data_IF_300168157662
#
_entry.id   IF_300168157662
#
_cell.length_a   1.000
_cell.length_b   1.000
_cell.length_c   1.000
_cell.angle_alpha   90.00
_cell.angle_beta   90.00
_cell.angle_gamma   90.00
#
_symmetry.space_group_name_H-M   'P 1'
#
loop_
_entity.id
_entity.type
_entity.pdbx_description
1 polymer ?
#
# COMPACT_ATOMS: atom_id res chain seq x y z
N UNK A 1 17.76 -7.41 -16.20
CA UNK A 1 17.95 -6.78 -15.44
C UNK A 1 17.64 -5.77 -15.60
N UNK A 2 16.63 -4.80 -14.74
CA UNK A 2 16.54 -3.24 -15.14
C UNK A 2 16.81 -2.82 -14.14
N UNK A 3 18.13 -2.04 -14.21
CA UNK A 3 18.40 -1.43 -12.61
C UNK A 3 17.05 -0.61 -12.21
N UNK A 4 16.18 -0.70 -11.27
CA UNK A 4 15.54 0.54 -11.06
C UNK A 4 16.57 1.95 -10.46
N UNK A 5 17.31 2.23 -10.91
CA UNK A 5 17.85 3.85 -10.53
C UNK A 5 16.77 4.35 -10.81
N UNK A 6 16.15 5.00 -9.81
CA UNK A 6 14.90 6.26 -9.98
C UNK A 6 15.58 7.54 -11.29
N UNK A 7 15.03 7.78 -12.00
CA UNK A 7 15.03 8.98 -12.70
C UNK A 7 15.58 10.15 -11.58
N UNK A 8 16.35 11.10 -12.29
CA UNK A 8 16.57 12.39 -11.48
C UNK A 8 16.09 13.18 -10.64
N UNK A 9 14.63 13.15 -12.03
CA UNK A 9 13.59 13.64 -11.38
C UNK A 9 13.05 13.35 -9.93
N UNK A 10 12.44 11.73 -10.02
CA UNK A 10 12.54 11.26 -9.11
C UNK A 10 13.13 11.39 -7.66
N UNK A 11 14.43 10.93 -7.48
CA UNK A 11 15.40 11.92 -6.71
C UNK A 11 15.22 13.21 -5.69
N UNK A 12 14.33 14.32 -6.54
CA UNK A 12 14.59 15.33 -6.43
C UNK A 12 12.90 15.69 -5.71
N UNK A 13 12.13 15.03 -6.35
CA UNK A 13 10.76 14.85 -5.84
C UNK A 13 10.74 14.05 -4.07
N UNK A 14 11.39 13.35 -4.19
CA UNK A 14 11.58 12.50 -2.35
C UNK A 14 12.12 13.06 -1.87
N UNK A 15 13.33 14.20 -2.21
CA UNK A 15 14.02 15.28 -1.61
C UNK A 15 12.85 16.44 -0.88
N UNK A 16 11.85 16.92 -1.23
CA UNK A 16 10.96 17.56 -0.93
C UNK A 16 10.17 17.09 0.33
N UNK A 17 10.28 15.72 0.80
CA UNK A 17 9.22 15.32 1.55
C UNK A 17 10.61 15.34 3.06
N UNK A 18 9.80 16.05 3.43
CA UNK A 18 10.66 16.57 4.70
C UNK A 18 10.92 15.68 5.90
N UNK A 19 12.07 15.00 6.25
CA UNK A 19 12.21 14.08 7.50
C UNK A 19 11.25 14.10 8.36
N UNK A 20 10.85 12.48 8.71
CA UNK A 20 9.99 12.23 9.62
C UNK A 20 8.46 12.88 9.13
N UNK A 21 8.20 12.89 7.59
CA UNK A 21 6.82 12.44 7.03
C UNK A 21 6.70 11.69 5.79
N UNK A 22 5.57 10.96 5.70
CA UNK A 22 5.16 10.73 4.53
C UNK A 22 4.45 11.74 3.46
N UNK A 23 4.48 11.65 2.42
CA UNK A 23 3.74 12.09 1.22
C UNK A 23 2.40 11.30 1.11
N UNK A 24 1.36 11.43 0.91
CA UNK A 24 0.13 10.40 0.75
C UNK A 24 -0.84 11.18 0.01
N UNK A 25 -1.16 10.21 -1.12
CA UNK A 25 -2.41 10.31 -1.75
C UNK A 25 -3.07 10.74 -0.90
N UNK A 26 -3.78 9.30 0.19
CA UNK A 26 -5.15 9.17 1.21
C UNK A 26 -4.65 8.31 2.58
N UNK A 27 -5.50 8.73 3.19
CA UNK A 27 -5.71 7.99 4.81
C UNK A 27 -6.90 7.25 4.87
N UNK A 28 -7.38 6.43 5.52
CA UNK A 28 -8.51 6.09 6.37
C UNK A 28 -8.44 5.23 7.44
N UNK A 29 -9.04 5.23 8.67
CA UNK A 29 -8.52 5.55 10.22
C UNK A 29 -8.98 3.48 10.11
N UNK A 30 -9.83 3.11 8.88
CA UNK A 30 -10.22 2.15 9.05
C UNK A 30 -11.41 1.14 8.06
N UNK A 31 -10.51 -0.31 7.68
CA UNK A 31 -10.90 -0.53 6.51
C UNK A 31 -11.05 -1.75 6.67
N UNK A 32 -11.73 -2.85 6.05
CA UNK A 32 -12.17 -4.71 6.32
C UNK A 32 -11.66 -4.76 4.45
N UNK A 33 -11.77 -4.05 4.27
CA UNK A 33 -11.56 -4.76 2.74
C UNK A 33 -10.14 -4.30 1.68
N UNK A 34 -8.86 -3.92 2.84
CA UNK A 34 -7.79 -4.07 2.64
C UNK A 34 -6.32 -4.53 3.01
N UNK A 35 -6.68 -5.93 3.86
CA UNK A 35 -6.57 -6.71 4.45
C UNK A 35 -6.48 -7.40 5.74
N UNK A 36 -5.93 -8.44 6.26
CA UNK A 36 -7.04 -9.00 7.37
C UNK A 36 -7.58 -8.05 8.34
N UNK A 37 -8.29 -7.97 9.14
CA UNK A 37 -9.12 -7.33 10.01
C UNK A 37 -9.65 -6.08 10.07
N UNK A 38 -9.83 -5.75 10.69
CA UNK A 38 -9.95 -3.90 10.38
C UNK A 38 -9.12 -3.11 10.60
N UNK A 39 -8.11 -2.42 10.02
CA UNK A 39 -6.88 -1.63 9.63
C UNK A 39 -7.56 -0.20 9.34
N UNK A 40 -6.08 0.17 9.78
CA UNK A 40 -5.82 1.84 9.06
C UNK A 40 -5.06 1.55 7.47
N UNK A 41 -5.12 2.36 6.43
CA UNK A 41 -4.46 2.11 5.14
C UNK A 41 -4.24 3.23 4.96
N UNK A 42 -2.87 3.51 4.66
CA UNK A 42 -2.15 4.89 3.93
C UNK A 42 -2.04 4.14 2.55
N UNK A 43 -2.67 5.26 2.09
CA UNK A 43 -2.09 5.45 0.07
C UNK A 43 -1.23 6.25 0.06
N UNK A 44 0.39 5.95 -0.22
CA UNK A 44 1.66 6.41 -0.30
C UNK A 44 0.90 7.54 -1.75
N UNK A 45 2.05 8.51 -2.03
CA UNK A 45 2.02 8.98 -3.12
C UNK A 45 3.22 9.09 -3.87
N UNK A 46 3.43 8.39 -5.51
CA UNK A 46 4.30 8.65 -5.86
C UNK A 46 4.34 6.79 -6.35
N UNK A 47 4.25 7.35 -7.75
CA UNK A 47 4.45 5.73 -8.63
C UNK A 47 5.31 5.95 -9.64
N UNK A 48 6.02 5.36 -10.62
CA UNK A 48 6.69 5.72 -11.96
C UNK A 48 6.33 4.70 -12.57
N UNK A 49 5.26 3.54 -12.57
CA UNK A 49 4.41 2.47 -13.23
C UNK A 49 3.59 2.87 -13.89
N UNK A 50 2.70 3.63 -13.55
CA UNK A 50 1.73 4.06 -14.22
C UNK A 50 0.94 3.26 -15.00
N UNK A 51 0.45 1.84 -14.59
CA UNK A 51 -0.28 0.75 -14.96
C UNK A 51 -1.50 1.26 -15.62
N UNK A 52 -1.76 0.73 -17.04
CA UNK A 52 -2.76 0.51 -17.57
C UNK A 52 -3.91 -0.05 -16.14
N UNK A 53 -5.32 0.58 -16.21
CA UNK A 53 -5.99 0.22 -15.54
C UNK A 53 -5.80 0.30 -13.97
N UNK A 54 -5.02 1.34 -13.58
CA UNK A 54 -4.60 1.64 -12.62
C UNK A 54 -5.39 2.15 -11.20
N UNK A 55 -6.10 1.32 -10.17
CA UNK A 55 -6.82 1.90 -9.28
C UNK A 55 -6.83 3.39 -8.33
N UNK A 56 -5.50 3.56 -8.50
CA UNK A 56 -5.09 4.58 -7.84
C UNK A 56 -4.28 5.70 -9.01
N UNK A 57 -4.60 5.95 -9.87
CA UNK A 57 -3.74 7.20 -11.46
C UNK A 57 -3.60 8.45 -10.40
N UNK A 58 -4.23 8.57 -9.66
CA UNK A 58 -3.53 10.06 -8.76
C UNK A 58 -2.30 10.09 -8.10
N UNK A 59 -1.68 8.92 -7.38
CA UNK A 59 -0.96 8.43 -6.65
C UNK A 59 0.46 8.14 -7.85
N UNK A 60 0.49 8.40 -8.99
CA UNK A 60 1.65 8.46 -9.70
C UNK A 60 2.57 9.71 -9.54
N UNK A 61 2.18 11.06 -9.40
CA UNK A 61 3.03 12.37 -9.23
C UNK A 61 3.51 11.84 -7.62
N UNK A 62 4.68 12.33 -8.14
CA UNK A 62 5.86 12.52 -7.02
C UNK A 62 5.96 13.83 -6.14
N UNK A 63 5.16 14.73 -6.84
CA UNK A 63 5.04 16.08 -5.83
C UNK A 63 3.96 15.89 -4.69
N UNK A 64 4.59 16.70 -3.32
CA UNK A 64 3.85 17.02 -2.09
C UNK A 64 2.30 16.58 -2.58
N UNK A 65 1.34 15.77 -1.86
CA UNK A 65 0.23 15.73 -1.94
C UNK A 65 -0.43 16.49 -0.42
N UNK A 66 -0.15 15.51 0.31
CA UNK A 66 -0.24 15.43 1.99
C UNK A 66 0.77 15.24 2.27
N UNK A 67 1.33 16.21 3.02
CA UNK A 67 2.99 15.62 3.99
C UNK A 67 2.16 15.46 5.67
N UNK A 68 2.33 14.25 5.95
CA UNK A 68 1.96 13.45 6.89
C UNK A 68 2.65 13.23 8.40
N UNK A 69 2.97 13.35 9.50
CA UNK A 69 4.29 13.67 10.32
C UNK A 69 3.64 11.70 10.59
N UNK A 70 5.22 11.55 11.12
CA UNK A 70 5.23 9.89 11.36
C UNK A 70 4.41 9.52 12.80
N UNK A 71 4.86 11.09 13.84
CA UNK A 71 3.79 11.09 14.86
C UNK A 71 2.14 10.69 14.94
N UNK A 72 1.95 11.71 14.01
CA UNK A 72 0.69 11.70 13.74
C UNK A 72 -0.18 10.70 13.28
N UNK A 73 0.54 10.18 12.17
CA UNK A 73 0.08 8.88 11.53
C UNK A 73 0.24 8.05 12.44
N UNK A 74 0.88 7.65 13.00
CA UNK A 74 1.00 6.57 14.23
C UNK A 74 0.28 6.90 15.60
N UNK A 75 -0.56 8.07 15.80
CA UNK A 75 -0.72 8.18 16.83
C UNK A 75 -2.69 8.10 16.22
N UNK A 76 -2.98 8.47 14.73
CA UNK A 76 -4.04 8.03 14.38
C UNK A 76 -4.57 6.40 14.48
N UNK A 77 -3.76 6.06 13.72
CA UNK A 77 -3.40 4.39 13.85
C UNK A 77 -3.55 3.70 15.05
N UNK A 78 -3.16 4.28 16.10
CA UNK A 78 -3.19 3.59 17.60
C UNK A 78 -4.31 3.87 18.04
N UNK A 79 -4.77 5.27 17.84
CA UNK A 79 -5.89 5.99 18.36
C UNK A 79 -7.60 5.18 18.01
N UNK A 80 -7.40 4.10 17.13
CA UNK A 80 -8.51 3.08 16.66
C UNK A 80 -8.66 1.87 17.07
N UNK A 81 -9.13 1.90 18.27
CA UNK A 81 -9.05 0.24 19.38
C UNK A 81 -9.49 -0.85 18.15
N UNK A 82 -10.05 -0.64 17.07
CA UNK A 82 -10.41 -1.71 16.27
C UNK A 82 -9.46 -2.07 15.04
N UNK A 83 -8.23 -1.16 14.87
CA UNK A 83 -7.05 -1.94 14.62
C UNK A 83 -6.35 -2.84 14.46
N UNK A 84 -6.25 -3.73 14.03
CA UNK A 84 -5.25 -4.77 13.95
C UNK A 84 -3.84 -4.78 13.20
N UNK A 85 -4.04 -3.92 12.37
CA UNK A 85 -3.06 -3.84 11.32
C UNK A 85 -3.01 -2.14 10.86
N UNK A 86 -2.39 -1.92 10.11
CA UNK A 86 -2.14 -1.08 9.30
C UNK A 86 -1.65 -1.64 7.60
N UNK A 87 -2.19 -0.97 6.71
CA UNK A 87 -1.94 -1.46 5.12
C UNK A 87 -0.99 -0.64 4.39
N UNK A 88 -0.02 -0.84 3.80
CA UNK A 88 0.84 0.47 3.24
C UNK A 88 -0.02 0.26 1.76
N UNK A 89 -0.53 1.11 0.90
CA UNK A 89 -0.84 0.46 -0.37
C UNK A 89 -0.49 1.98 -1.16
N UNK A 90 -1.22 1.87 -2.38
CA UNK A 90 -0.80 3.31 -2.91
C UNK A 90 0.75 3.71 -3.81
N UNK A 91 0.61 4.70 -4.46
CA UNK A 91 1.88 4.89 -5.30
C UNK A 91 2.76 3.99 -5.35
N UNK A 92 3.85 3.67 -4.89
CA UNK A 92 4.54 2.30 -4.70
C UNK A 92 5.22 2.82 -2.97
N UNK A 93 4.92 1.91 -2.10
CA UNK A 93 5.31 2.35 -0.60
C UNK A 93 6.71 1.69 -0.48
N UNK A 94 7.50 1.38 -1.34
CA UNK A 94 8.82 1.02 -1.23
C UNK A 94 9.38 2.14 -1.68
N UNK A 95 9.08 3.51 -2.25
CA UNK A 95 9.87 4.54 -3.04
C UNK A 95 9.92 5.80 -1.54
N UNK A 96 9.15 5.71 -0.43
CA UNK A 96 8.76 5.63 0.56
C UNK A 96 9.42 5.21 1.81
N UNK A 97 9.96 4.01 2.00
CA UNK A 97 10.61 3.09 2.20
C UNK A 97 11.10 3.23 4.12
N UNK A 98 12.07 4.48 4.11
CA UNK A 98 12.38 4.50 5.67
C UNK A 98 11.04 5.05 6.54
N UNK A 99 10.30 6.10 5.73
CA UNK A 99 9.26 6.78 6.64
C UNK A 99 8.48 5.46 6.97
N UNK A 100 8.16 4.65 6.52
CA UNK A 100 7.14 3.52 6.49
C UNK A 100 7.75 2.65 7.36
N UNK A 101 9.12 2.09 7.31
CA UNK A 101 9.48 1.49 8.43
C UNK A 101 9.53 1.88 10.00
N UNK A 102 9.68 3.14 10.08
CA UNK A 102 9.54 3.77 11.31
C UNK A 102 8.24 3.51 11.92
N UNK A 103 6.96 4.00 10.87
CA UNK A 103 5.42 3.70 11.26
C UNK A 103 5.29 2.82 11.34
N UNK A 104 6.05 1.34 10.68
CA UNK A 104 5.55 -0.36 10.95
C UNK A 104 6.27 -0.96 11.76
N UNK A 105 7.55 -0.16 12.54
CA UNK A 105 8.20 -0.69 14.07
C UNK A 105 7.66 -0.07 14.71
N UNK A 106 6.94 0.71 15.07
CA UNK A 106 5.85 1.43 16.20
C UNK A 106 4.54 0.97 16.28
N UNK A 107 3.90 0.69 14.99
CA UNK A 107 3.03 -0.22 15.29
C UNK A 107 2.81 -1.64 15.73
N UNK A 108 4.05 -2.30 15.25
CA UNK A 108 4.78 -3.33 15.60
C UNK A 108 4.45 -3.87 17.51
N UNK A 109 5.11 -2.86 17.70
CA UNK A 109 5.45 -2.43 19.04
C UNK A 109 4.65 -2.68 19.90
N UNK A 110 3.51 -2.54 19.29
CA UNK A 110 1.74 -2.48 19.87
C UNK A 110 0.66 -3.33 19.96
N UNK A 111 1.49 -4.41 19.12
CA UNK A 111 0.74 -5.36 18.69
C UNK A 111 0.15 -5.73 17.79
N UNK A 112 0.00 -4.24 16.80
CA UNK A 112 -0.84 -4.32 15.47
C UNK A 112 0.22 -5.19 14.45
N UNK A 113 -0.27 -6.00 13.16
CA UNK A 113 0.07 -6.45 12.23
C UNK A 113 0.40 -5.14 10.98
N UNK A 114 1.27 -5.60 10.39
CA UNK A 114 1.51 -4.51 8.89
C UNK A 114 1.50 -5.53 7.78
N UNK A 115 1.37 -4.88 6.85
CA UNK A 115 1.09 -5.47 5.13
C UNK A 115 0.98 -4.03 4.39
N UNK A 116 1.54 -4.59 2.77
CA UNK A 116 1.76 -4.21 1.97
C UNK A 116 1.56 -4.45 0.75
N UNK A 117 1.51 -3.50 -0.44
CA UNK A 117 0.95 -3.86 -1.96
C UNK A 117 2.03 -3.20 -2.85
N UNK A 118 3.22 -3.86 -3.48
CA UNK A 118 3.82 -3.51 -4.13
C UNK A 118 3.95 -3.96 -5.75
N UNK A 119 4.62 -2.92 -6.27
CA UNK A 119 4.57 -3.21 -8.04
C UNK A 119 6.13 -4.17 -8.49
N UNK A 120 7.13 -4.18 -6.84
CA UNK A 120 8.16 -4.57 -7.35
C UNK A 120 7.68 -6.32 -6.53
N UNK A 121 8.58 -7.12 -7.32
CA UNK A 121 8.26 -8.37 -6.26
C UNK A 121 9.35 -8.41 -5.39
N UNK A 122 9.31 -9.80 -4.52
CA UNK A 122 10.28 -9.76 -3.46
C UNK A 122 11.48 -9.84 -3.43
N UNK A 123 12.13 -10.76 -4.83
CA UNK A 123 13.44 -10.88 -5.59
C UNK A 123 13.83 -9.78 -5.45
N UNK A 124 12.99 -8.68 -6.38
CA UNK A 124 13.54 -7.28 -6.59
C UNK A 124 13.65 -6.38 -5.55
N UNK A 125 13.48 -6.48 -4.66
CA UNK A 125 13.29 -5.84 -2.83
C UNK A 125 14.51 -6.47 -2.15
N UNK A 126 14.99 -7.40 -2.37
CA UNK A 126 16.20 -8.20 -1.70
C UNK A 126 17.76 -7.63 -2.37
N UNK A 127 17.29 -7.08 -4.02
CA UNK A 127 18.16 -7.13 -4.68
C UNK A 127 19.06 -6.19 -4.62
N UNK A 128 20.15 -5.60 -4.69
CA UNK A 128 20.96 -4.65 -4.84
C UNK A 128 20.75 -3.24 -5.53
N UNK A 129 19.88 -3.56 -6.35
CA UNK A 129 18.73 -2.85 -7.18
C UNK A 129 17.52 -1.96 -6.58
N UNK A 130 17.05 -2.31 -5.67
CA UNK A 130 15.74 -2.14 -4.40
C UNK A 130 16.02 -0.63 -4.24
N UNK A 131 14.99 -0.01 -3.99
CA UNK A 131 14.67 1.22 -3.35
C UNK A 131 15.49 1.40 -2.16
N UNK A 132 16.18 2.63 -1.85
CA UNK A 132 16.96 3.01 -0.71
C UNK A 132 15.90 2.41 0.75
N UNK A 133 16.17 1.77 1.22
CA UNK A 133 15.58 1.33 2.57
C UNK A 133 14.58 0.34 2.64
N UNK A 134 14.15 -0.25 1.10
CA UNK A 134 13.31 -2.02 0.35
C UNK A 134 13.72 -2.83 1.80
N UNK A 135 14.69 -2.91 2.06
CA UNK A 135 14.73 -4.48 3.22
C UNK A 135 14.71 -4.04 4.62
N UNK A 136 14.82 -2.66 4.95
CA UNK A 136 14.69 -2.32 6.36
C UNK A 136 12.62 -2.81 6.08
N UNK A 137 12.58 -1.87 5.73
CA UNK A 137 10.47 -2.48 5.41
C UNK A 137 10.52 -3.50 5.09
N UNK A 138 10.53 -4.03 3.93
CA UNK A 138 9.97 -5.87 4.51
C UNK A 138 10.50 -6.20 5.31
N UNK A 139 11.46 -6.64 6.10
CA UNK A 139 11.55 -7.06 7.20
C UNK A 139 10.66 -6.88 8.62
N UNK A 140 9.91 -6.05 8.01
CA UNK A 140 8.81 -5.18 8.98
C UNK A 140 7.32 -5.92 8.45
N UNK A 141 7.08 -6.28 7.37
CA UNK A 141 5.98 -6.88 6.94
C UNK A 141 5.78 -8.24 7.84
N UNK A 142 3.97 -8.45 7.96
CA UNK A 142 3.82 -9.91 7.98
C UNK A 142 3.09 -10.26 6.92
N UNK A 143 2.49 -9.39 6.33
CA UNK A 143 2.27 -9.79 4.77
C UNK A 143 2.48 -9.03 3.62
N UNK A 144 2.85 -9.58 2.43
CA UNK A 144 3.25 -8.67 1.32
C UNK A 144 2.41 -9.09 -0.41
N UNK A 145 1.77 -8.62 -0.66
CA UNK A 145 1.30 -8.26 -1.93
C UNK A 145 2.13 -7.99 -3.26
N UNK A 146 3.34 -9.11 -3.74
CA UNK A 146 3.64 -8.64 -5.04
C UNK A 146 3.52 -8.57 -6.36
N UNK A 147 4.28 -7.85 -7.25
CA UNK A 147 4.20 -8.09 -8.80
C UNK A 147 3.14 -6.35 -8.89
N UNK A 148 3.79 -5.88 -10.06
CA UNK A 148 2.79 -4.89 -10.63
C UNK A 148 1.91 -5.51 -11.31
N UNK A 149 0.75 -4.59 -11.67
CA UNK A 149 -0.41 -4.91 -12.15
C UNK A 149 -0.33 -5.21 -13.55
N UNK A 150 -0.98 -6.21 -14.17
CA UNK A 150 -0.82 -6.42 -15.52
C UNK A 150 -2.25 -6.43 -16.28
N UNK A 151 -2.66 -5.53 -17.01
CA UNK A 151 -4.11 -5.55 -17.50
C UNK A 151 -4.54 -6.90 -18.49
N UNK A 152 -3.90 -6.95 -18.98
CA UNK A 152 -4.00 -8.95 -19.86
C UNK A 152 -4.20 -9.49 -18.92
N UNK A 153 -3.58 -10.09 -17.32
CA UNK A 153 -3.40 -10.80 -16.54
C UNK A 153 -4.47 -10.25 -15.39
N UNK A 154 -5.70 -9.41 -15.70
CA UNK A 154 -6.30 -9.04 -14.38
C UNK A 154 -7.16 -10.30 -14.05
N UNK A 155 -7.76 -10.08 -12.52
CA UNK A 155 -8.47 -11.22 -11.89
C UNK A 155 -9.68 -10.15 -11.45
N UNK A 156 -10.30 -10.34 -12.39
CA UNK A 156 -12.61 -9.57 -11.75
C UNK A 156 -13.07 -10.40 -10.95
N UNK A 157 -12.34 -11.43 -10.33
CA UNK A 157 -12.69 -12.25 -8.59
C UNK A 157 -12.87 -11.58 -7.76
N UNK A 158 -13.86 -11.00 -7.06
CA UNK A 158 -13.92 -10.38 -5.44
C UNK A 158 -13.59 -11.41 -4.50
N UNK A 159 -12.82 -12.80 -5.12
CA UNK A 159 -12.46 -13.54 -3.88
C UNK A 159 -11.22 -13.66 -3.71
N UNK A 160 -10.26 -12.83 -4.49
CA UNK A 160 -9.00 -12.90 -5.33
C UNK A 160 -8.25 -12.02 -4.17
N UNK A 161 -7.08 -12.60 -3.32
CA UNK A 161 -6.36 -11.49 -2.73
C UNK A 161 -5.24 -10.42 -3.60
N UNK A 162 -5.42 -10.92 -5.09
CA UNK A 162 -4.65 -9.57 -5.96
C UNK A 162 -5.42 -9.69 -6.97
N UNK A 163 -4.99 -8.70 -7.50
CA UNK A 163 -5.93 -7.76 -8.73
C UNK A 163 -5.30 -8.73 -10.46
N UNK A 164 -4.15 -9.46 -10.29
CA UNK A 164 -3.48 -9.46 -11.23
C UNK A 164 -3.07 -11.28 -11.40
N UNK A 165 -3.00 -11.90 -12.54
CA UNK A 165 -2.62 -12.98 -11.87
C UNK A 165 -0.71 -13.68 -11.90
N UNK A 166 0.18 -12.51 -12.02
CA UNK A 166 1.34 -12.24 -12.13
C UNK A 166 1.57 -12.08 -10.65
N UNK A 167 0.73 -10.90 -9.75
CA UNK A 167 0.55 -11.14 -8.41
C UNK A 167 1.27 -12.03 -7.51
N UNK A 168 1.53 -12.01 -6.40
CA UNK A 168 1.82 -13.23 -5.46
C UNK A 168 1.55 -12.50 -4.37
N UNK A 169 1.32 -13.32 -2.85
CA UNK A 169 0.85 -13.44 -1.46
C UNK A 169 1.50 -13.41 -0.90
N UNK A 170 2.81 -13.27 -0.21
CA UNK A 170 3.89 -13.87 0.84
C UNK A 170 3.09 -13.38 1.96
N UNK A 171 3.57 -14.23 3.27
CA UNK A 171 3.00 -14.53 4.65
C UNK A 171 3.88 -14.11 5.67
N UNK A 172 4.50 -13.69 5.65
CA UNK A 172 6.04 -13.51 6.28
C UNK A 172 5.72 -13.95 7.96
N UNK A 173 4.32 -13.38 8.78
CA UNK A 173 4.06 -13.72 10.20
C UNK A 173 3.41 -14.77 10.08
N UNK A 174 3.74 -16.36 10.40
CA UNK A 174 2.89 -17.48 10.25
C UNK A 174 1.33 -17.60 11.28
N UNK A 175 1.52 -16.92 12.03
CA UNK A 175 -0.05 -16.77 12.49
C UNK A 175 -1.12 -16.10 11.94
N UNK A 176 -0.73 -15.50 10.55
CA UNK A 176 -1.46 -14.67 9.47
C UNK A 176 -1.60 -16.13 8.42
N UNK A 177 -1.20 -16.94 8.42
CA UNK A 177 -1.53 -17.98 7.19
C UNK A 177 -2.96 -18.14 6.83
N UNK A 178 -3.86 -18.17 7.83
CA UNK A 178 -5.28 -18.41 7.49
C UNK A 178 -5.95 -17.26 7.27
N UNK A 179 -5.50 -16.53 7.53
CA UNK A 179 -6.23 -14.73 7.52
C UNK A 179 -5.92 -13.67 6.29
N UNK A 180 -6.35 -14.72 4.92
CA UNK A 180 -6.45 -14.02 3.68
C UNK A 180 -8.38 -13.75 3.72
N UNK A 181 -8.60 -12.83 4.62
CA UNK A 181 -10.11 -12.56 4.71
C UNK A 181 -10.70 -11.35 4.28
N UNK A 182 -9.85 -10.64 3.28
CA UNK A 182 -10.38 -9.15 2.89
C UNK A 182 -11.29 -9.54 1.55
N UNK A 183 -10.43 -10.71 0.56
CA UNK A 183 -10.73 -10.46 -0.40
C UNK A 183 -12.26 -10.93 -0.43
N UNK A 184 -12.85 -9.99 -0.57
CA UNK A 184 -14.67 -10.19 -0.78
C UNK A 184 -15.25 -9.12 -1.80
N UNK A 185 -16.29 -9.49 -2.27
CA UNK A 185 -17.44 -8.37 -3.09
C UNK A 185 -17.59 -6.92 -3.16
N UNK A 186 -17.40 -6.76 -1.53
CA UNK A 186 -17.23 -5.68 -0.95
C UNK A 186 -16.54 -4.36 -1.32
N UNK A 187 -17.50 -3.49 -1.25
CA UNK A 187 -16.87 -2.13 -1.86
C UNK A 187 -16.90 -0.99 -0.52
N UNK A 188 -15.76 -0.07 0.45
CA UNK A 188 -15.90 0.62 1.25
C UNK A 188 -16.37 2.10 0.37
N UNK A 189 -16.69 3.13 0.48
CA UNK A 189 -16.99 4.72 0.39
C UNK A 189 -16.34 5.23 1.91
N UNK A 190 -15.61 5.90 1.56
CA UNK A 190 -15.08 7.13 3.21
C UNK A 190 -15.85 8.00 2.25
N UNK A 191 -16.20 8.89 3.31
CA UNK A 191 -16.57 10.39 3.06
C UNK A 191 -15.57 10.95 3.87
N UNK A 192 -15.23 11.72 3.38
CA UNK A 192 -14.47 12.98 4.01
C UNK A 192 -14.96 14.21 4.41
N UNK A 193 -14.10 14.62 5.64
CA UNK A 193 -14.95 16.68 5.96
C UNK A 193 -14.49 17.33 5.02
N UNK A 194 -14.21 17.52 3.97
CA UNK A 194 -14.09 18.33 3.01
C UNK A 194 -14.78 17.71 2.08
N UNK A 195 -15.63 16.74 1.82
CA UNK A 195 -16.54 16.18 1.26
C UNK A 195 -15.76 15.39 0.32
N UNK A 196 -15.00 15.00 -0.10
CA UNK A 196 -13.65 14.14 -0.74
C UNK A 196 -14.38 12.94 -0.59
N UNK A 197 -14.08 11.60 -1.63
CA UNK A 197 -14.66 10.34 -1.47
C UNK A 197 -13.87 9.90 -1.64
N UNK A 198 -13.32 8.72 -1.04
CA UNK A 198 -12.40 7.29 -0.96
C UNK A 198 -13.21 6.24 -1.03
N UNK A 199 -12.98 5.67 -2.52
CA UNK A 199 -13.59 4.29 -2.96
C UNK A 199 -12.42 3.32 -2.96
N UNK A 200 -12.74 2.46 -2.33
CA UNK A 200 -11.48 1.05 -2.65
C UNK A 200 -12.47 -0.44 -1.96
N UNK A 201 -11.85 -1.58 -2.14
CA UNK A 201 -12.34 -2.99 -2.52
C UNK A 201 -12.64 -3.17 -3.70
N UNK A 202 -13.79 -4.12 -3.89
CA UNK A 202 -14.31 -4.49 -4.73
C UNK A 202 -15.13 -3.36 -5.98
N UNK A 203 -14.78 -3.28 -6.69
CA UNK A 203 -15.30 -2.42 -8.03
C UNK A 203 -16.44 -2.91 -9.23
N UNK A 204 -15.94 -3.99 -9.17
CA UNK A 204 -16.62 -4.81 -10.27
C UNK A 204 -16.72 -4.63 -11.72
N UNK A 205 -17.15 -5.20 -12.20
CA UNK A 205 -17.46 -4.59 -13.53
C UNK A 205 -18.88 -4.77 -14.25
N UNK A 206 -19.45 -3.97 -15.14
CA UNK A 206 -20.58 -3.63 -15.77
C UNK A 206 -20.62 -4.49 -16.42
N UNK A 207 -20.45 -5.53 -15.91
CA UNK A 207 -21.39 -6.63 -17.85
C UNK A 207 -22.41 -6.19 -17.99
N UNK A 208 -22.53 -5.93 -19.36
CA UNK A 208 -23.78 -5.91 -20.13
C UNK A 208 -24.16 -6.78 -19.62
N UNK A 209 -25.57 -7.08 -19.22
CA UNK A 209 -26.16 -8.35 -19.25
C UNK A 209 -26.63 -9.03 -20.71
N UNK A 210 -25.33 -9.76 -21.48
CA UNK A 210 -25.74 -10.42 -22.56
C UNK A 210 -26.95 -11.84 -22.41
#
# INVERSE_FOLDING_TARGET
MTSFNPPSELSQALQQIPPNHANIMGYVDRSEVNGPGCRAVIWVQGCPRACPGCFNPDSWSFEPNQLISIDELVARILGEPRNQGVTFSGGEPFWQAPTLTEIARRVHAQGLNVMSFTGFTVEQLRSNSAPPGAQDLLAQLDILVDGPYVESLAINDPTSPVSSKNQRVHIFNPDLKDSITWASDQLEVHILQDGSRIFTGYRGQLGTLE
#
